data_IF_095832942633
#
_entry.id   IF_095832942633
#
_cell.length_a   1.000
_cell.length_b   1.000
_cell.length_c   1.000
_cell.angle_alpha   90.00
_cell.angle_beta   90.00
_cell.angle_gamma   90.00
#
_symmetry.space_group_name_H-M   'P 1'
#
loop_
_entity.id
_entity.type
_entity.pdbx_description
1 polymer ?
#
# COMPACT_ATOMS: atom_id res chain seq x y z
N UNK A 1 7.32 6.62 -12.74
CA UNK A 1 5.99 6.44 -12.79
C UNK A 1 5.63 7.03 -11.08
N UNK A 2 4.72 7.70 -10.73
CA UNK A 2 4.32 8.50 -9.68
C UNK A 2 3.09 8.03 -9.41
N UNK A 3 3.26 7.97 -7.68
CA UNK A 3 2.26 7.37 -7.41
C UNK A 3 1.22 8.72 -6.20
N UNK A 4 0.27 8.98 -6.50
CA UNK A 4 -0.21 9.95 -5.70
C UNK A 4 -1.84 9.51 -4.92
N UNK A 5 -2.28 10.28 -4.49
CA UNK A 5 -3.68 10.31 -3.61
C UNK A 5 -3.66 9.21 -3.00
N UNK A 6 -3.09 8.54 -2.26
CA UNK A 6 -3.60 7.26 -0.91
C UNK A 6 -4.57 7.18 -0.14
N UNK A 7 -5.78 6.97 -0.60
CA UNK A 7 -6.28 6.32 0.18
C UNK A 7 -6.46 4.88 0.89
N UNK A 8 -6.65 4.81 2.11
CA UNK A 8 -6.89 3.85 2.86
C UNK A 8 -8.21 3.47 3.26
N UNK A 9 -8.23 1.95 3.01
CA UNK A 9 -9.81 1.69 3.29
C UNK A 9 -9.64 0.66 4.32
N UNK A 10 -9.39 0.58 6.20
CA UNK A 10 -9.37 0.18 6.71
C UNK A 10 -10.18 -0.69 6.93
N UNK A 11 -11.40 -0.80 6.85
CA UNK A 11 -12.67 -1.69 6.73
C UNK A 11 -12.40 -2.49 5.74
N UNK A 12 -11.36 -2.67 4.23
CA UNK A 12 -11.26 -3.51 3.46
C UNK A 12 -9.83 -3.83 3.80
N UNK A 13 -9.13 -3.66 4.51
CA UNK A 13 -7.89 -3.65 4.44
C UNK A 13 -7.15 -3.26 3.06
N UNK A 14 -7.33 -2.07 2.58
CA UNK A 14 -7.00 -1.79 1.15
C UNK A 14 -6.35 -0.33 1.09
N UNK A 15 -5.43 -0.41 0.32
CA UNK A 15 -4.48 1.28 -0.27
C UNK A 15 -4.74 1.26 -1.36
N UNK A 16 -5.76 1.96 -1.99
CA UNK A 16 -5.68 2.52 -3.05
C UNK A 16 -5.26 3.65 -3.37
N UNK A 17 -5.02 4.10 -4.82
CA UNK A 17 -4.30 5.66 -5.28
C UNK A 17 -4.24 6.00 -6.21
N UNK A 18 -3.75 6.94 -7.09
CA UNK A 18 -3.20 7.29 -8.76
C UNK A 18 -1.71 6.69 -9.28
N UNK A 19 -1.93 6.18 -9.94
CA UNK A 19 -0.95 5.57 -10.28
C UNK A 19 -0.25 6.25 -12.02
N UNK A 20 0.51 7.15 -12.24
CA UNK A 20 0.47 8.08 -13.27
C UNK A 20 2.30 7.31 -13.63
N UNK A 21 2.46 7.18 -15.26
CA UNK A 21 3.67 6.34 -15.62
C UNK A 21 4.11 7.65 -16.58
N UNK A 22 5.05 8.02 -16.47
CA UNK A 22 5.74 9.14 -16.86
C UNK A 22 5.02 10.12 -17.40
N UNK A 23 4.58 11.28 -18.51
CA UNK A 23 3.84 11.70 -18.52
C UNK A 23 2.92 11.25 -19.13
N UNK A 24 2.33 9.96 -19.12
CA UNK A 24 1.24 9.71 -19.70
C UNK A 24 0.31 9.64 -18.54
N UNK A 25 -0.75 8.57 -19.13
CA UNK A 25 -2.49 8.29 -18.66
C UNK A 25 -1.96 8.25 -17.12
N UNK A 26 -3.30 8.98 -16.17
CA UNK A 26 -3.16 8.85 -14.89
C UNK A 26 -4.69 7.51 -14.53
N UNK A 27 -3.84 6.47 -14.03
CA UNK A 27 -5.26 5.63 -13.56
C UNK A 27 -5.69 5.65 -12.18
N UNK A 28 -6.79 6.43 -11.87
CA UNK A 28 -7.36 6.82 -10.58
C UNK A 28 -7.73 5.37 -9.62
N UNK A 29 -7.88 5.73 -8.59
CA UNK A 29 -8.57 4.39 -7.45
C UNK A 29 -7.89 3.26 -7.39
N UNK A 30 -6.54 2.91 -8.18
CA UNK A 30 -6.12 1.64 -8.63
C UNK A 30 -6.17 0.92 -7.24
N UNK A 31 -6.32 -0.05 -7.05
CA UNK A 31 -5.92 -1.07 -6.02
C UNK A 31 -4.32 -1.04 -5.53
N UNK A 32 -3.38 -0.98 -5.46
CA UNK A 32 -2.17 -0.50 -5.19
C UNK A 32 -1.37 -1.96 -4.52
N UNK A 33 -2.04 -1.95 -3.22
CA UNK A 33 -1.25 -2.64 -2.04
C UNK A 33 -2.61 -3.37 -1.24
N UNK A 34 -2.26 -4.77 -0.47
CA UNK A 34 -2.92 -5.27 -0.16
C UNK A 34 -1.94 -4.90 1.08
N UNK A 35 -3.18 -4.56 2.44
CA UNK A 35 -2.69 -4.17 3.84
C UNK A 35 -2.93 -5.63 4.92
N UNK A 36 -1.91 -6.59 4.88
CA UNK A 36 -2.39 -7.58 5.94
C UNK A 36 -1.78 -7.43 7.37
N UNK A 37 -3.20 -6.90 8.00
CA UNK A 37 -3.16 -6.72 9.45
C UNK A 37 -2.91 -7.71 10.34
N UNK A 38 -2.67 -9.16 9.69
CA UNK A 38 -2.39 -10.28 10.69
C UNK A 38 -1.00 -9.99 11.25
N UNK A 39 -0.54 -8.87 10.87
CA UNK A 39 1.18 -8.49 11.43
C UNK A 39 1.11 -6.91 12.01
N UNK A 40 -0.34 -6.43 12.46
CA UNK A 40 0.11 -5.22 13.44
C UNK A 40 0.17 -5.44 14.62
N UNK A 41 1.32 -4.58 14.71
CA UNK A 41 1.38 -4.04 16.35
C UNK A 41 0.50 -3.42 16.75
N UNK A 42 0.25 -4.09 18.28
CA UNK A 42 -0.60 -3.40 19.58
C UNK A 42 -0.76 -1.45 19.29
N UNK A 43 -1.60 -0.84 18.93
CA UNK A 43 -1.60 0.56 18.97
C UNK A 43 -0.66 1.08 19.92
N UNK A 44 0.09 2.03 19.91
CA UNK A 44 1.33 2.59 20.31
C UNK A 44 1.07 4.47 20.74
N UNK A 45 1.28 4.68 21.68
CA UNK A 45 1.35 6.64 21.36
C UNK A 45 2.84 6.90 22.33
N UNK A 46 2.42 7.82 20.95
CA UNK A 46 4.29 8.62 20.56
C UNK A 46 3.62 10.86 21.16
N UNK A 47 3.86 10.79 22.16
CA UNK A 47 2.90 11.96 22.43
C UNK A 47 1.43 12.19 22.64
N UNK A 48 1.15 12.63 21.43
CA UNK A 48 -0.32 13.25 21.10
C UNK A 48 -0.80 12.25 20.34
N UNK A 49 0.36 11.35 19.93
CA UNK A 49 -0.10 10.83 18.03
C UNK A 49 -0.59 9.48 18.82
N UNK A 50 -1.56 8.79 17.97
CA UNK A 50 -2.23 7.13 18.16
C UNK A 50 -1.01 6.76 17.05
N UNK A 51 -0.07 6.14 17.15
CA UNK A 51 0.44 5.00 15.81
C UNK A 51 -0.04 3.57 15.89
N UNK A 52 -0.26 3.23 14.84
CA UNK A 52 -0.85 2.05 14.29
C UNK A 52 0.83 1.58 13.42
N UNK A 53 1.38 0.38 13.50
CA UNK A 53 2.94 0.39 12.96
C UNK A 53 2.35 -1.44 12.71
N UNK A 54 2.50 -1.82 11.34
CA UNK A 54 2.84 -3.35 11.85
C UNK A 54 2.09 -4.36 10.30
N UNK A 55 1.48 -3.39 9.36
CA UNK A 55 0.77 -3.83 8.99
C UNK A 55 1.60 -3.75 7.35
N UNK A 56 1.81 -5.15 6.56
CA UNK A 56 2.89 -5.82 6.20
C UNK A 56 1.83 -5.38 4.50
N UNK A 57 2.58 -4.28 4.00
CA UNK A 57 2.18 -4.00 2.65
C UNK A 57 2.73 -4.84 1.78
N UNK A 58 1.67 -5.88 1.06
CA UNK A 58 2.23 -6.82 -0.33
C UNK A 58 1.47 -6.24 -1.90
N UNK A 59 2.28 -6.50 -2.57
CA UNK A 59 1.67 -6.03 -3.94
C UNK A 59 0.38 -6.81 -3.87
N UNK A 60 -0.64 -6.35 -4.73
CA UNK A 60 -1.38 -7.23 -5.22
C UNK A 60 -1.20 -8.00 -6.32
N UNK A 61 -2.06 -8.49 -6.44
CA UNK A 61 -2.28 -9.82 -7.93
C UNK A 61 -2.39 -8.95 -8.86
N UNK A 62 -2.83 -8.00 -9.48
CA UNK A 62 -3.79 -6.96 -10.51
C UNK A 62 -2.21 -6.11 -10.95
N UNK A 63 -1.06 -5.68 -10.07
CA UNK A 63 -0.16 -4.85 -9.78
C UNK A 63 1.06 -6.28 -9.94
N UNK A 64 0.87 -7.26 -9.37
CA UNK A 64 2.57 -8.12 -9.40
C UNK A 64 2.18 -8.27 -11.11
N UNK A 65 1.15 -9.04 -11.74
CA UNK A 65 0.55 -9.07 -13.04
C UNK A 65 1.36 -8.23 -14.18
N UNK A 66 0.55 -6.78 -13.74
CA UNK A 66 1.31 -5.94 -14.26
C UNK A 66 3.24 -5.58 -14.29
N UNK A 67 3.62 -5.58 -13.02
CA UNK A 67 4.88 -5.31 -13.15
C UNK A 67 5.74 -5.98 -13.81
N UNK A 68 5.15 -7.52 -13.92
CA UNK A 68 5.70 -8.82 -14.67
C UNK A 68 6.02 -8.88 -15.89
N UNK A 69 4.45 -8.31 -16.86
CA UNK A 69 4.37 -8.10 -17.33
C UNK A 69 5.38 -6.74 -18.59
N UNK A 70 5.47 -5.98 -17.68
CA UNK A 70 6.35 -4.28 -17.72
C UNK A 70 8.14 -4.76 -18.10
N UNK A 71 8.21 -5.40 -16.95
CA UNK A 71 10.03 -5.87 -17.02
C UNK A 71 10.36 -7.13 -17.23
N UNK A 72 9.20 -8.04 -17.39
CA UNK A 72 9.30 -9.57 -18.53
C UNK A 72 10.06 -10.06 -17.30
N UNK A 73 9.51 -9.94 -16.12
CA UNK A 73 9.85 -10.95 -14.78
C UNK A 73 8.73 -12.06 -14.42
N UNK A 74 9.15 -12.64 -13.45
CA UNK A 74 8.21 -13.53 -13.01
C UNK A 74 8.43 -13.20 -11.36
N UNK A 75 9.07 -12.83 -10.87
CA UNK A 75 9.88 -12.43 -9.84
C UNK A 75 8.97 -11.51 -8.85
N UNK A 76 8.42 -10.95 -9.20
CA UNK A 76 7.26 -9.76 -8.50
C UNK A 76 5.80 -10.93 -8.12
N UNK A 77 5.57 -11.45 -7.11
CA UNK A 77 4.74 -12.43 -6.79
C UNK A 77 3.42 -11.12 -5.53
N UNK A 78 1.72 -11.96 -5.33
CA UNK A 78 1.01 -11.09 -4.96
C UNK A 78 1.33 -11.03 -3.08
N UNK A 79 2.67 -11.81 -2.61
CA UNK A 79 3.60 -12.06 -1.15
C UNK A 79 4.38 -11.04 -1.14
N UNK A 80 5.25 -10.98 -2.45
CA UNK A 80 6.07 -9.79 -2.33
C UNK A 80 6.07 -8.65 -1.50
N UNK A 81 6.44 -8.21 0.01
CA UNK A 81 6.39 -7.53 1.14
C UNK A 81 7.30 -6.17 0.52
N UNK A 82 6.43 -5.47 0.28
CA UNK A 82 7.40 -4.21 -0.19
C UNK A 82 7.04 -3.10 0.47
N UNK A 83 6.97 -3.20 1.98
CA UNK A 83 7.07 -1.97 3.57
C UNK A 83 6.15 -2.79 4.09
N UNK A 84 5.77 -1.70 5.47
CA UNK A 84 5.45 -2.10 6.49
C UNK A 84 4.85 -0.87 6.71
N UNK A 85 3.64 -0.41 7.00
CA UNK A 85 2.64 1.21 7.14
C UNK A 85 2.89 1.25 8.62
N UNK A 86 2.73 2.32 8.45
CA UNK A 86 3.01 2.95 9.57
C UNK A 86 1.94 3.95 9.25
N UNK A 87 1.04 4.00 10.07
CA UNK A 87 -0.49 4.84 10.24
C UNK A 87 -0.20 6.05 11.49
N UNK A 88 0.03 7.21 11.91
CA UNK A 88 -0.09 8.13 12.71
C UNK A 88 -1.10 9.16 12.48
N UNK A 89 -2.18 9.19 13.61
CA UNK A 89 -2.95 10.10 13.61
C UNK A 89 -2.72 10.87 15.07
N UNK A 90 -2.88 12.42 14.77
CA UNK A 90 -2.89 13.54 15.88
C UNK A 90 -4.40 13.18 16.43
N UNK A 91 -4.28 13.03 17.80
CA UNK A 91 -4.96 12.87 18.83
C UNK A 91 -5.62 13.75 18.94
N UNK A 92 -5.27 15.38 19.39
CA UNK A 92 -5.53 16.59 19.31
C UNK A 92 -6.11 17.36 18.61
#
# INVERSE_FOLDING_TARGET
MKLTDFVIDPGTSRLTGSVQVGDGEVMKDVYIFNLDGTTLKPLQMEGDNAVLEGTTVKVSPDAASLLNSTFGTTAVTDQLVVGIAKITVNTK
#
